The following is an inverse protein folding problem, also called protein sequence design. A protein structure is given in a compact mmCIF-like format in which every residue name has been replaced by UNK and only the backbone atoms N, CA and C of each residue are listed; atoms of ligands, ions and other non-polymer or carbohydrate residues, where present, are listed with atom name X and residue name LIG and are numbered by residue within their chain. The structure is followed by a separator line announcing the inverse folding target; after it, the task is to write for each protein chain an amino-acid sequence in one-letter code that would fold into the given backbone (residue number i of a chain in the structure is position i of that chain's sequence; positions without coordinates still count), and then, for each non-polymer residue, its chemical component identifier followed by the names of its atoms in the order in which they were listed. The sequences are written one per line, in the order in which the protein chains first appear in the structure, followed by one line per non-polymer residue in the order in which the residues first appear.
data_IF_706243346112
#
_entry.id   IF_706243346112
#
_cell.length_a   1.000
_cell.length_b   1.000
_cell.length_c   1.000
_cell.angle_alpha   90.00
_cell.angle_beta   90.00
_cell.angle_gamma   90.00
#
_symmetry.space_group_name_H-M   'P 1'
#
loop_
_entity.id
_entity.type
_entity.pdbx_description
1 polymer ?
#
# COMPACT_ATOMS: atom_id res chain seq x y z
N UNK A 1 16.83 -31.20 15.51
CA UNK A 1 15.42 -29.88 14.87
C UNK A 1 16.95 -28.88 14.00
N UNK A 2 16.51 -28.61 13.04
CA UNK A 2 17.53 -27.47 12.19
C UNK A 2 17.49 -26.18 13.39
N UNK A 3 18.12 -25.72 12.98
CA UNK A 3 18.13 -24.39 13.67
C UNK A 3 17.62 -23.48 12.61
N UNK A 4 16.43 -22.58 12.96
CA UNK A 4 15.82 -21.48 11.98
C UNK A 4 17.16 -20.61 11.35
N UNK A 5 17.22 -20.15 10.24
CA UNK A 5 18.21 -19.21 9.63
C UNK A 5 18.26 -17.46 10.37
N UNK A 6 19.26 -17.55 10.69
CA UNK A 6 19.47 -15.97 11.26
C UNK A 6 18.99 -14.67 10.58
N UNK A 7 19.12 -13.50 11.02
CA UNK A 7 18.55 -12.90 10.64
C UNK A 7 19.43 -11.98 8.96
N UNK A 8 21.02 -12.43 9.42
CA UNK A 8 21.41 -11.85 8.19
C UNK A 8 22.23 -13.21 7.26
N UNK A 9 21.93 -14.67 7.65
CA UNK A 9 21.45 -15.51 6.64
C UNK A 9 20.19 -15.55 6.12
N UNK A 10 19.17 -15.08 6.41
CA UNK A 10 17.97 -14.16 5.50
C UNK A 10 18.37 -12.78 4.76
N UNK A 11 18.95 -12.30 5.07
CA UNK A 11 19.19 -10.93 4.44
C UNK A 11 20.32 -11.55 2.95
N UNK A 12 21.40 -12.32 3.50
CA UNK A 12 22.03 -12.46 2.34
C UNK A 12 21.53 -13.93 1.45
N UNK A 13 20.61 -14.53 2.31
CA UNK A 13 19.96 -15.48 0.98
C UNK A 13 18.72 -15.01 0.49
N UNK A 14 18.28 -13.66 0.91
CA UNK A 14 17.43 -12.83 -0.20
C UNK A 14 18.47 -11.80 -1.30
N UNK A 15 19.77 -11.93 -0.81
CA UNK A 15 20.75 -11.23 -1.59
C UNK A 15 21.23 -12.27 -2.96
N UNK A 16 21.47 -13.27 -2.38
CA UNK A 16 21.58 -14.98 -3.39
C UNK A 16 20.50 -15.00 -4.03
N UNK A 17 19.01 -14.79 -3.21
CA UNK A 17 18.00 -14.84 -4.74
C UNK A 17 17.73 -13.71 -5.83
N UNK A 18 18.66 -12.71 -4.99
CA UNK A 18 18.68 -11.66 -6.20
C UNK A 18 19.40 -11.93 -7.27
N UNK A 19 20.50 -12.86 -7.51
CA UNK A 19 21.27 -13.22 -8.76
C UNK A 19 20.41 -14.27 -9.10
N UNK A 20 19.41 -14.70 -8.66
CA UNK A 20 18.62 -16.11 -9.75
C UNK A 20 17.24 -15.11 -9.84
N UNK A 21 16.99 -14.32 -9.73
CA UNK A 21 15.97 -13.23 -10.55
C UNK A 21 14.55 -13.61 -9.33
N UNK A 22 14.84 -14.69 -8.35
CA UNK A 22 13.55 -14.90 -7.72
C UNK A 22 13.13 -13.84 -6.95
N UNK A 23 12.88 -12.25 -7.00
CA UNK A 23 12.69 -11.45 -5.93
C UNK A 23 11.21 -11.87 -5.44
N UNK A 24 11.13 -12.28 -4.00
CA UNK A 24 10.03 -12.45 -3.43
C UNK A 24 9.85 -11.06 -2.63
N UNK A 25 8.50 -10.58 -3.45
CA UNK A 25 7.57 -9.43 -2.24
C UNK A 25 7.46 -10.49 -1.01
N UNK A 26 8.27 -10.11 0.00
CA UNK A 26 6.79 -10.47 1.07
C UNK A 26 5.47 -10.41 1.32
N UNK A 27 4.98 -11.00 1.91
CA UNK A 27 3.70 -10.38 2.44
C UNK A 27 2.88 -9.44 2.56
N UNK A 28 2.28 -9.23 1.46
CA UNK A 28 2.09 -7.72 1.09
C UNK A 28 1.01 -7.06 2.58
N UNK A 29 1.33 -6.21 2.83
CA UNK A 29 0.61 -5.44 4.20
C UNK A 29 -0.78 -4.85 3.51
N UNK A 30 -1.56 -5.22 3.64
CA UNK A 30 -3.11 -4.45 2.94
C UNK A 30 -3.73 -3.75 4.48
N UNK A 31 -3.69 -2.51 4.30
CA UNK A 31 -4.36 -2.07 5.41
C UNK A 31 -5.45 -0.68 4.28
N UNK A 32 -6.17 -0.64 5.38
CA UNK A 32 -7.67 0.27 5.11
C UNK A 32 -7.08 1.18 6.41
N UNK A 33 -7.34 2.37 5.58
CA UNK A 33 -6.89 3.86 6.76
C UNK A 33 -7.74 4.26 7.03
N UNK A 34 -8.97 4.68 8.07
CA UNK A 34 -10.06 5.59 8.37
C UNK A 34 -9.85 7.22 7.90
N UNK A 35 -7.87 7.55 8.22
CA UNK A 35 -8.11 8.48 8.06
C UNK A 35 -8.73 9.18 6.83
N UNK A 36 -8.72 10.51 6.81
CA UNK A 36 -9.24 11.62 5.76
C UNK A 36 -8.08 12.30 5.49
N UNK A 37 -6.63 12.31 4.44
CA UNK A 37 -5.86 12.93 4.59
C UNK A 37 -5.88 13.91 3.17
N UNK A 38 -5.75 15.25 4.56
CA UNK A 38 -5.85 16.38 3.68
C UNK A 38 -4.63 16.63 2.73
N UNK A 39 -3.30 16.09 3.00
CA UNK A 39 -2.50 16.10 2.41
C UNK A 39 -1.36 14.91 1.79
N UNK A 40 -0.82 15.20 1.01
CA UNK A 40 -0.32 13.69 0.52
C UNK A 40 0.57 13.37 1.77
N UNK A 41 1.18 14.05 2.64
CA UNK A 41 2.01 13.63 3.67
C UNK A 41 1.24 12.92 4.69
N UNK A 42 0.06 13.01 4.92
CA UNK A 42 -0.66 12.62 6.03
C UNK A 42 -1.33 10.80 4.94
N UNK A 43 -1.59 11.12 3.75
CA UNK A 43 -1.88 9.66 3.27
C UNK A 43 -0.76 8.52 3.02
N UNK A 44 0.38 9.11 3.06
CA UNK A 44 1.82 8.24 3.07
C UNK A 44 1.98 7.59 4.41
N UNK A 45 1.47 8.58 5.18
CA UNK A 45 1.84 8.41 6.93
C UNK A 45 1.19 6.65 7.12
N UNK A 46 0.38 5.98 6.67
CA UNK A 46 0.09 4.82 7.00
C UNK A 46 1.02 3.74 6.41
N UNK A 47 1.59 4.12 5.40
CA UNK A 47 2.57 3.12 4.84
C UNK A 47 4.30 3.01 5.69
N UNK A 48 4.59 3.66 6.28
CA UNK A 48 5.23 2.97 7.23
C UNK A 48 5.33 2.20 8.14
N UNK A 49 3.73 1.10 7.89
CA UNK A 49 3.45 0.15 8.56
C UNK A 49 4.26 -1.00 7.84
N UNK A 50 4.68 -1.06 6.00
CA UNK A 50 5.05 -1.97 5.38
C UNK A 50 6.75 -2.12 6.61
N UNK A 51 7.02 -1.62 7.07
CA UNK A 51 7.89 -1.69 8.22
C UNK A 51 8.54 -3.13 8.66
N UNK A 52 7.54 -3.74 9.40
CA UNK A 52 7.39 -4.87 9.91
C UNK A 52 7.81 -6.28 9.18
N UNK A 53 8.14 -6.21 7.88
CA UNK A 53 8.85 -7.09 6.75
C UNK A 53 10.39 -6.45 6.63
N UNK A 54 10.47 -5.50 6.37
CA UNK A 54 11.57 -4.67 5.98
C UNK A 54 12.53 -4.18 7.00
N UNK A 55 12.31 -4.68 8.25
CA UNK A 55 13.19 -3.85 9.63
C UNK A 55 13.94 -2.69 9.31
N UNK A 56 12.86 -1.75 9.48
CA UNK A 56 13.28 0.08 9.41
C UNK A 56 12.24 0.65 10.49
N UNK A 57 12.74 1.37 11.12
CA UNK A 57 12.06 2.56 11.60
C UNK A 57 10.94 3.22 10.37
N UNK A 58 9.56 3.59 11.21
CA UNK A 58 8.18 3.86 10.50
C UNK A 58 9.32 5.47 9.77
N UNK A 59 10.18 6.52 10.54
CA UNK A 59 10.40 7.40 9.88
C UNK A 59 11.04 7.07 9.16
N UNK A 60 11.64 6.28 8.46
CA UNK A 60 12.91 5.92 7.57
C UNK A 60 12.31 5.35 6.14
N UNK A 61 11.46 4.54 6.73
CA UNK A 61 10.50 4.59 5.35
C UNK A 61 9.57 5.63 5.11
N UNK A 62 9.15 6.25 6.28
CA UNK A 62 8.54 7.89 5.35
C UNK A 62 8.92 8.56 4.77
N UNK A 63 10.22 8.43 5.42
CA UNK A 63 11.35 9.97 4.80
C UNK A 63 12.04 9.65 3.51
N UNK A 64 11.97 7.99 3.28
CA UNK A 64 12.45 7.79 2.00
C UNK A 64 11.33 7.88 0.55
N UNK A 65 10.18 7.08 1.06
CA UNK A 65 9.21 7.76 0.25
C UNK A 65 8.76 9.07 -0.08
N UNK A 66 8.47 9.82 0.54
CA UNK A 66 8.69 11.41 0.71
C UNK A 66 10.14 12.09 -0.22
N UNK A 67 11.30 11.54 -0.40
CA UNK A 67 12.15 12.00 -1.19
C UNK A 67 11.93 11.87 -2.47
N UNK A 68 11.74 10.70 -2.63
CA UNK A 68 11.32 10.14 -4.01
C UNK A 68 9.75 10.71 -4.37
N UNK A 69 9.04 11.21 -3.65
CA UNK A 69 7.82 12.25 -3.74
C UNK A 69 8.06 13.77 -4.25
N UNK A 70 8.98 13.94 -3.65
CA UNK A 70 9.60 15.48 -4.07
C UNK A 70 10.36 15.43 -5.39
N UNK A 71 10.68 14.66 -5.81
CA UNK A 71 11.26 14.85 -7.35
C UNK A 71 10.17 14.28 -8.69
N UNK A 72 8.94 14.29 -8.31
CA UNK A 72 7.83 14.48 -8.86
C UNK A 72 7.16 13.16 -8.44
N UNK A 73 5.30 13.56 -9.08
CA UNK A 73 4.85 12.84 -8.42
C UNK A 73 5.00 11.28 -9.06
N UNK A 74 4.62 10.14 -8.04
CA UNK A 74 4.29 8.58 -8.18
C UNK A 74 3.37 8.14 -8.67
N UNK A 75 2.65 8.96 -9.10
CA UNK A 75 1.08 8.93 -10.06
C UNK A 75 1.52 8.00 -11.05
N UNK A 76 0.40 6.69 -11.49
CA UNK A 76 1.04 6.22 -12.90
C UNK A 76 -0.45 6.04 -13.36
N UNK A 77 -1.95 6.78 -13.08
CA UNK A 77 -2.59 6.36 -13.36
C UNK A 77 -3.87 5.89 -12.98
N UNK A 78 -5.23 6.40 -13.15
CA UNK A 78 -6.23 5.17 -12.65
C UNK A 78 -6.95 5.14 -10.81
N UNK A 79 -6.04 6.47 -10.41
CA UNK A 79 -6.48 6.51 -8.57
C UNK A 79 -5.19 5.63 -8.06
N UNK A 80 -4.89 5.63 -9.12
CA UNK A 80 -2.77 4.93 -8.51
C UNK A 80 -2.14 5.59 -7.95
N UNK A 81 -1.34 5.47 -6.93
CA UNK A 81 0.09 6.04 -6.99
C UNK A 81 0.41 4.91 -6.47
N UNK A 82 2.25 5.18 -6.54
CA UNK A 82 3.04 4.15 -6.40
C UNK A 82 4.25 4.48 -5.57
N UNK A 83 3.98 5.28 -4.11
CA UNK A 83 5.19 6.16 -3.53
C UNK A 83 6.24 4.95 -3.24
N UNK A 84 7.61 5.47 -3.62
CA UNK A 84 8.50 3.89 -3.67
C UNK A 84 10.38 4.85 -3.01
N UNK A 85 10.86 4.39 -2.31
CA UNK A 85 12.07 4.30 -2.02
C UNK A 85 13.40 3.60 -1.02
N UNK A 86 14.66 3.90 -1.74
CA UNK A 86 15.56 3.20 -1.03
C UNK A 86 15.59 4.16 0.35
N UNK A 87 16.49 2.68 1.50
CA UNK A 87 16.94 3.71 2.54
C UNK A 87 18.18 2.72 3.34
N UNK A 88 18.30 3.35 4.12
CA UNK A 88 19.53 2.39 4.65
C UNK A 88 19.05 1.51 5.55
N UNK A 89 17.49 1.84 6.26
CA UNK A 89 17.47 0.87 7.58
C UNK A 89 16.79 -0.29 7.21
N UNK A 90 16.39 -0.56 5.88
CA UNK A 90 15.55 -1.44 5.46
C UNK A 90 16.73 -2.90 5.18
N UNK A 91 16.28 -4.21 5.14
CA UNK A 91 17.09 -5.20 5.43
C UNK A 91 16.44 -6.17 4.51
N UNK A 92 15.10 -5.79 4.36
CA UNK A 92 14.74 -6.59 3.24
C UNK A 92 13.61 -5.73 2.34
N UNK A 93 13.67 -5.99 0.95
CA UNK A 93 12.57 -5.52 0.20
C UNK A 93 11.08 -5.65 0.59
N UNK A 94 10.46 -4.54 0.73
CA UNK A 94 9.10 -5.00 0.85
C UNK A 94 7.70 -3.94 0.54
N UNK A 95 6.67 -4.25 0.37
CA UNK A 95 5.52 -3.86 -0.22
C UNK A 95 4.36 -3.67 0.75
N UNK A 96 3.28 -2.65 0.68
CA UNK A 96 2.33 -2.46 1.07
C UNK A 96 1.37 -1.65 0.17
N UNK A 97 -0.26 -1.99 0.26
CA UNK A 97 -1.30 -1.31 -0.27
C UNK A 97 -2.22 -0.84 0.61
N UNK A 98 -2.40 0.60 0.26
CA UNK A 98 -3.21 1.14 0.90
C UNK A 98 -4.52 1.76 0.16
N UNK A 99 -5.63 1.39 0.76
CA UNK A 99 -6.70 1.77 -0.01
C UNK A 99 -7.36 3.56 0.88
N UNK A 100 -7.32 4.67 0.94
CA UNK A 100 -7.77 5.75 1.46
C UNK A 100 -9.26 6.03 1.24
N UNK A 101 -9.88 6.07 2.16
CA UNK A 101 -11.31 6.40 2.42
C UNK A 101 -12.11 7.48 1.03
N UNK A 102 -10.98 8.71 1.30
CA UNK A 102 -11.41 9.65 0.08
C UNK A 102 -9.81 9.86 -0.16
N UNK A 103 -9.91 10.52 -1.78
CA UNK A 103 -8.48 10.00 -2.65
C UNK A 103 -7.94 11.74 -2.16
N UNK A 104 -6.53 11.63 -2.28
CA UNK A 104 -6.02 12.95 -1.99
C UNK A 104 -5.53 13.68 -3.53
N UNK A 105 -5.25 14.41 -3.40
CA UNK A 105 -4.45 15.35 -4.86
C UNK A 105 -3.18 14.76 -4.55
N UNK A 106 -2.86 14.48 -6.03
CA UNK A 106 -1.48 13.94 -5.89
C UNK A 106 -0.34 14.50 -6.71
N UNK A 107 -0.39 16.18 -6.92
CA UNK A 107 0.59 16.88 -7.93
C UNK A 107 0.89 16.40 -9.05
N UNK A 108 0.34 15.87 -9.61
CA UNK A 108 0.49 15.95 -10.94
C UNK A 108 0.16 17.18 -12.05
N UNK A 109 0.41 17.71 -13.23
CA UNK A 109 0.08 18.66 -13.73
C UNK A 109 -1.57 19.02 -14.17
N UNK A 110 -2.17 18.13 -14.30
CA UNK A 110 -4.16 17.25 -14.63
C UNK A 110 -4.38 17.61 -13.25
N UNK A 111 -3.93 17.74 -12.20
CA UNK A 111 -4.47 18.05 -10.55
C UNK A 111 -4.81 16.42 -10.40
N UNK A 112 -4.88 15.20 -10.89
CA UNK A 112 -5.08 13.93 -9.99
C UNK A 112 -5.26 13.61 -8.94
N UNK A 113 -5.63 12.89 -8.49
CA UNK A 113 -6.58 11.74 -7.77
C UNK A 113 -6.27 11.06 -7.23
N UNK A 114 -5.26 10.27 -5.89
CA UNK A 114 -5.00 9.07 -5.87
C UNK A 114 -6.01 8.93 -4.60
N UNK A 115 -6.25 7.32 -4.90
CA UNK A 115 -7.08 6.48 -3.76
C UNK A 115 -6.63 5.42 -3.03
N UNK A 116 -5.36 5.02 -3.72
CA UNK A 116 -4.58 3.81 -3.81
C UNK A 116 -3.28 4.00 -3.75
N UNK A 117 -2.55 3.58 -2.90
CA UNK A 117 -1.20 3.60 -2.92
C UNK A 117 -0.45 2.54 -2.58
N UNK A 118 0.68 1.99 -3.79
CA UNK A 118 1.06 0.75 -3.78
C UNK A 118 2.52 1.26 -3.31
N UNK A 119 3.21 1.21 -1.38
CA UNK A 119 4.59 1.84 -1.40
C UNK A 119 5.36 0.30 -1.15
N UNK A 120 6.42 0.79 -1.54
CA UNK A 120 7.92 -0.29 -2.21
C UNK A 120 8.68 0.57 -1.44
N UNK A 121 9.28 0.24 -0.08
CA UNK A 121 10.23 0.39 0.32
C UNK A 121 11.16 -0.36 -0.07
N UNK A 122 12.43 -0.29 0.01
CA UNK A 122 13.96 -0.95 -0.52
C UNK A 122 14.85 -0.62 0.17
N UNK A 123 15.97 -1.88 0.32
CA UNK A 123 17.46 -1.66 0.99
C UNK A 123 18.09 -0.74 0.15
N UNK A 124 18.99 0.17 0.85
CA UNK A 124 19.83 1.09 -0.11
C UNK A 124 20.82 0.16 -0.65
N UNK A 125 21.51 -0.94 -0.06
CA UNK A 125 22.46 -1.49 -0.51
C UNK A 125 22.38 -2.84 -1.69
N UNK A 126 20.88 -2.65 -1.79
CA UNK A 126 20.29 -4.09 -2.87
C UNK A 126 19.94 -3.03 -4.22
N UNK A 127 20.64 -3.49 -5.39
CA UNK A 127 20.16 -3.04 -6.64
C UNK A 127 19.28 -3.15 -7.43
N UNK A 128 19.54 -4.71 -7.52
CA UNK A 128 18.93 -5.19 -8.28
C UNK A 128 17.49 -6.14 -7.99
N UNK A 129 16.09 -6.38 -8.86
CA UNK A 129 15.33 -6.30 -8.90
C UNK A 129 14.47 -4.95 -8.61
N UNK A 130 14.77 -4.21 -8.09
CA UNK A 130 13.89 -2.73 -7.43
C UNK A 130 13.07 -2.52 -8.91
N UNK A 131 13.80 -1.97 -10.15
CA UNK A 131 13.14 -1.84 -11.34
C UNK A 131 11.95 -2.96 -11.84
N UNK A 132 12.25 -3.75 -11.40
CA UNK A 132 11.50 -5.07 -12.06
C UNK A 132 10.13 -4.88 -11.13
N UNK A 133 10.56 -4.51 -9.82
CA UNK A 133 9.38 -4.75 -8.57
C UNK A 133 8.65 -3.86 -8.91
N UNK A 134 8.91 -2.73 -9.31
CA UNK A 134 7.75 -1.55 -9.53
C UNK A 134 7.31 -1.83 -10.87
N UNK A 135 7.63 -2.38 -11.80
CA UNK A 135 6.67 -2.72 -13.13
C UNK A 135 5.50 -3.80 -12.77
N UNK A 136 5.82 -5.01 -11.93
CA UNK A 136 4.91 -6.05 -11.50
C UNK A 136 3.45 -5.32 -11.14
N UNK A 137 3.18 -4.97 -10.49
CA UNK A 137 2.22 -4.38 -9.32
C UNK A 137 1.26 -4.24 -10.63
N UNK A 138 1.34 -3.53 -11.86
CA UNK A 138 0.21 -2.85 -12.66
C UNK A 138 0.18 -3.67 -14.37
N UNK A 139 0.82 -4.79 -14.09
CA UNK A 139 0.79 -5.16 -15.99
C UNK A 139 -0.55 -5.76 -15.76
N UNK A 140 -1.56 -5.83 -17.00
CA UNK A 140 -2.61 -6.59 -16.41
C UNK A 140 -3.98 -5.97 -16.01
N UNK A 141 -3.66 -5.17 -15.11
CA UNK A 141 -4.85 -4.67 -14.08
C UNK A 141 -5.21 -3.41 -14.68
N UNK A 142 -7.20 -3.53 -15.03
CA UNK A 142 -7.55 -3.00 -15.49
C UNK A 142 -8.22 -2.57 -13.93
N UNK A 143 -7.56 -1.39 -13.57
CA UNK A 143 -8.55 -0.34 -12.23
C UNK A 143 -9.86 -0.25 -13.04
N UNK A 144 -11.07 0.00 -12.09
CA UNK A 144 -12.19 0.81 -12.20
C UNK A 144 -11.98 1.59 -11.00
N UNK A 145 -11.41 2.70 -11.03
CA UNK A 145 -11.55 3.82 -9.97
C UNK A 145 -11.63 5.19 -10.79
N UNK A 146 -12.92 6.25 -10.36
CA UNK A 146 -12.72 7.49 -10.08
C UNK A 146 -11.35 8.45 -10.69
N UNK A 147 -11.88 8.84 -11.68
CA UNK A 147 -10.51 9.45 -11.82
C UNK A 147 -10.69 11.84 -11.45
N UNK A 148 -11.69 12.07 -11.05
CA UNK A 148 -11.60 13.27 -10.68
C UNK A 148 -12.22 12.99 -9.13
N UNK A 149 -11.98 14.59 -8.36
CA UNK A 149 -12.69 14.70 -7.02
C UNK A 149 -14.08 15.11 -6.86
N UNK A 150 -14.99 15.05 -8.22
CA UNK A 150 -16.29 15.09 -8.56
C UNK A 150 -16.74 13.85 -8.17
N UNK A 151 -16.12 12.73 -8.56
CA UNK A 151 -15.95 11.53 -8.23
C UNK A 151 -17.27 10.93 -7.07
N UNK A 152 -16.45 11.69 -5.95
CA UNK A 152 -16.12 11.80 -4.55
C UNK A 152 -17.18 12.37 -3.66
N UNK A 153 -17.70 13.47 -4.45
CA UNK A 153 -18.52 14.65 -3.70
C UNK A 153 -20.15 14.37 -3.73
N UNK A 154 -20.60 13.57 -4.39
CA UNK A 154 -21.66 12.44 -4.07
C UNK A 154 -21.73 12.16 -2.76
N UNK A 155 -22.73 12.34 -1.96
CA UNK A 155 -22.82 11.63 -0.58
C UNK A 155 -23.12 10.03 -0.76
N UNK A 156 -22.93 9.40 -0.19
CA UNK A 156 -22.98 7.61 -0.19
C UNK A 156 -24.11 7.32 -0.46
N UNK A 157 -24.82 6.35 -1.44
CA UNK A 157 -26.20 6.45 -1.83
C UNK A 157 -26.51 6.11 -0.45
N UNK A 158 -27.65 6.44 -0.01
CA UNK A 158 -28.56 6.37 0.55
C UNK A 158 -28.71 4.79 0.63
N UNK A 159 -28.27 4.39 2.12
CA UNK A 159 -27.97 2.87 2.18
C UNK A 159 -29.74 1.97 1.78
N UNK A 160 -29.72 1.03 0.52
CA UNK A 160 -31.06 0.66 0.33
C UNK A 160 -32.08 0.30 1.79
N UNK A 161 -32.82 0.89 2.67
CA UNK A 161 -33.44 0.78 3.50
C UNK A 161 -33.50 -0.67 3.44
N UNK A 162 -32.93 -1.57 5.02
CA UNK A 162 -33.64 -2.66 5.07
C UNK A 162 -35.28 -3.07 4.63
N UNK A 163 -35.42 -3.27 3.83
CA UNK A 163 -36.83 -3.72 3.85
C UNK A 163 -36.97 -4.45 4.83
N UNK A 164 -37.95 -3.79 5.92
CA UNK A 164 -38.71 -4.27 7.27
C UNK A 164 -40.11 -5.86 6.63
N UNK A 165 -38.90 -6.82 7.04
CA UNK A 165 -39.87 -7.94 7.39
C UNK A 165 -39.62 -8.05 8.67
N UNK A 166 -41.35 -7.86 8.90
CA UNK A 166 -42.15 -8.63 9.88
C UNK A 166 -41.83 -9.73 9.46
N UNK A 167 -41.45 -10.57 11.00
CA UNK A 167 -41.25 -12.17 11.03
C UNK A 167 -41.60 -12.11 12.32
N UNK A 168 -42.95 -12.65 12.63
CA UNK A 168 -42.91 -13.36 14.08
C UNK A 168 -42.04 -14.40 14.57
N UNK A 169 -41.98 -14.50 15.94
CA UNK A 169 -41.96 -15.32 16.63
C UNK A 169 -43.18 -15.70 17.73
N UNK A 170 -43.69 -16.46 17.03
CA UNK A 170 -44.47 -17.64 17.81
C UNK A 170 -43.73 -18.09 19.33
N UNK A 171 -44.32 -18.48 20.48
CA UNK A 171 -43.42 -18.78 21.12
C UNK A 171 -43.13 -20.73 21.33
N UNK A 172 -42.44 -21.01 22.10
CA UNK A 172 -42.54 -22.28 22.44
C UNK A 172 -41.68 -21.96 24.21
N UNK A 173 -43.30 -22.67 25.07
CA UNK A 173 -43.18 -22.48 26.41
C UNK A 173 -42.71 -24.48 26.90
N UNK A 174 -41.17 -24.17 27.34
CA UNK A 174 -40.97 -25.69 27.98
C UNK A 174 -40.63 -25.50 28.81
N UNK A 175 -41.15 -25.92 30.33
CA UNK A 175 -40.93 -26.46 31.84
C UNK A 175 -39.74 -25.95 32.43
#
# INVERSE_FOLDING_TARGET
MPVPPTLIDRARNAATSAERGTWALGEVARTSSSIHPATKREALWPLGSARRKGRASREAVLAALLRRERRGPTYIGGGIAMPHGRNDESLLPAAAVLRLRQPVHYATADGDMADILVAVPWPKGVSSGYVPTLARPFVGQRTRHARNAADFTSPPPKSERATSEKGNYIGERIM
#
